data_IF_688238905083
#
_entry.id   IF_688238905083
#
_cell.length_a   1.000
_cell.length_b   1.000
_cell.length_c   1.000
_cell.angle_alpha   90.00
_cell.angle_beta   90.00
_cell.angle_gamma   90.00
#
_symmetry.space_group_name_H-M   'P 1'
#
loop_
_entity.id
_entity.type
_entity.pdbx_description
1 polymer ?
#
# COMPACT_ATOMS: atom_id res chain seq x y z
N UNK A 1 -8.74 9.90 4.60
CA UNK A 1 -8.87 10.16 3.09
C UNK A 1 -7.72 8.94 2.63
N UNK A 2 -8.82 7.28 2.11
CA UNK A 2 -8.18 6.17 1.67
C UNK A 2 -7.63 6.48 0.56
N UNK A 3 -6.34 6.28 0.63
CA UNK A 3 -5.01 6.15 -0.39
C UNK A 3 -5.25 4.81 -1.42
N UNK A 4 -5.66 4.85 -2.33
CA UNK A 4 -5.72 3.89 -3.72
C UNK A 4 -5.21 3.64 -4.54
N UNK A 5 -4.46 2.87 -4.89
CA UNK A 5 -3.46 2.10 -5.51
C UNK A 5 -4.11 0.68 -6.82
N UNK A 6 -3.42 1.29 -7.93
CA UNK A 6 -3.87 0.06 -9.05
C UNK A 6 -2.82 -0.88 -8.66
N UNK A 7 -3.26 -2.31 -8.60
CA UNK A 7 -2.18 -3.25 -8.21
C UNK A 7 -0.97 -3.48 -9.19
N UNK A 8 -1.03 -3.22 -10.52
CA UNK A 8 -0.13 -2.70 -11.80
C UNK A 8 0.69 -1.94 -11.55
N UNK A 9 0.30 -0.75 -10.46
CA UNK A 9 1.25 0.25 -10.35
C UNK A 9 2.03 -0.05 -9.14
N UNK A 10 1.75 -1.09 -8.11
CA UNK A 10 2.08 -1.69 -6.91
C UNK A 10 3.18 -2.60 -7.72
N UNK A 11 2.74 -3.11 -8.46
CA UNK A 11 4.04 -4.36 -8.79
C UNK A 11 5.08 -3.31 -9.28
N UNK A 12 4.92 -2.31 -10.69
CA UNK A 12 6.08 -1.96 -10.66
C UNK A 12 6.72 -1.13 -10.15
N UNK A 13 6.15 -0.52 -9.03
CA UNK A 13 7.21 0.41 -7.89
C UNK A 13 6.91 -0.52 -6.46
N UNK A 14 6.96 -1.59 -5.99
CA UNK A 14 6.71 -2.17 -4.94
C UNK A 14 8.00 -1.81 -3.69
N UNK A 15 8.87 -2.35 -3.84
CA UNK A 15 9.86 -1.72 -2.99
C UNK A 15 9.96 0.13 -2.45
N UNK A 16 9.92 0.74 -3.03
CA UNK A 16 9.82 2.25 -3.07
C UNK A 16 8.61 2.80 -2.72
N UNK A 17 7.34 1.69 -2.98
CA UNK A 17 5.65 2.19 -2.18
C UNK A 17 5.99 1.32 -0.44
N UNK A 18 6.72 -0.14 -0.25
CA UNK A 18 7.06 -0.11 0.89
C UNK A 18 7.73 0.87 1.98
N UNK A 19 9.03 1.20 1.33
CA UNK A 19 9.52 2.24 1.84
C UNK A 19 8.46 3.18 2.06
N UNK A 20 8.12 3.87 1.55
CA UNK A 20 7.01 4.97 1.45
C UNK A 20 5.91 4.75 2.72
N UNK A 21 5.05 3.78 2.41
CA UNK A 21 4.55 3.20 3.47
C UNK A 21 5.05 3.51 4.92
N UNK A 22 6.02 2.57 4.83
CA UNK A 22 6.94 3.24 6.30
C UNK A 22 7.89 4.22 6.65
N UNK A 23 7.78 4.82 5.95
CA UNK A 23 8.14 6.57 6.53
C UNK A 23 7.04 7.00 6.87
N UNK A 24 6.19 7.21 6.19
CA UNK A 24 4.71 8.07 6.78
C UNK A 24 3.96 7.41 7.07
N UNK A 25 4.37 5.67 7.88
CA UNK A 25 2.93 5.18 8.90
C UNK A 25 1.60 4.81 8.40
N UNK A 26 1.59 4.78 7.22
CA UNK A 26 0.24 5.20 6.11
C UNK A 26 -0.31 3.72 5.62
N UNK A 27 -1.34 3.46 5.64
CA UNK A 27 -1.99 1.77 4.83
C UNK A 27 -2.47 2.45 3.30
N UNK A 28 -2.39 2.21 2.39
CA UNK A 28 -2.64 1.81 0.79
C UNK A 28 -3.70 0.84 0.60
N UNK A 29 -4.86 1.45 0.34
CA UNK A 29 -6.01 0.40 -0.58
C UNK A 29 -4.74 0.11 -1.27
N UNK A 30 -5.02 -1.62 -2.32
CA UNK A 30 -4.74 -2.12 -3.77
C UNK A 30 -6.10 -2.47 -4.23
N UNK A 31 -6.10 -2.04 -5.77
CA UNK A 31 -7.18 -1.71 -6.66
C UNK A 31 -6.83 -3.15 -7.43
N UNK A 32 -8.09 -3.89 -7.96
CA UNK A 32 -8.07 -4.46 -8.88
C UNK A 32 -9.45 -4.08 -10.18
N UNK A 33 -9.16 -3.88 -11.53
CA UNK A 33 -10.24 -2.87 -12.12
C UNK A 33 -11.04 -1.99 -11.18
N UNK A 34 -11.10 -1.43 -10.03
CA UNK A 34 -11.52 -0.33 -9.15
C UNK A 34 -11.88 -0.83 -8.14
N UNK A 35 -12.03 -2.33 -8.15
CA UNK A 35 -12.53 -3.37 -7.43
C UNK A 35 -11.01 -3.29 -6.13
N UNK A 36 -11.45 -3.14 -4.57
CA UNK A 36 -10.35 -2.78 -3.75
C UNK A 36 -10.41 -4.70 -3.18
N UNK A 37 -8.87 -5.24 -3.33
CA UNK A 37 -8.66 -5.89 -2.89
C UNK A 37 -7.47 -6.53 -2.16
N UNK A 38 -7.24 -5.90 -1.35
CA UNK A 38 -6.04 -6.02 -0.23
C UNK A 38 -5.78 -4.62 -0.08
N UNK A 39 -5.34 -4.56 1.27
CA UNK A 39 -4.71 -3.32 2.35
C UNK A 39 -3.53 -3.65 2.57
N UNK A 40 -2.60 -2.99 2.23
CA UNK A 40 -0.97 -2.69 2.70
C UNK A 40 -0.54 -1.94 3.71
N UNK A 41 -0.62 -2.21 5.19
CA UNK A 41 0.14 -1.58 6.17
C UNK A 41 1.88 -1.68 6.50
N UNK A 42 2.25 -0.72 7.31
CA UNK A 42 3.66 -0.83 7.65
C UNK A 42 3.34 -1.67 8.73
N UNK A 43 4.86 -2.64 8.77
CA UNK A 43 4.43 -3.46 10.00
C UNK A 43 4.85 -2.66 11.45
N UNK A 44 4.13 -2.51 12.42
CA UNK A 44 3.65 -2.54 14.06
C UNK A 44 4.78 -3.50 14.60
N UNK A 45 5.81 -3.44 15.09
CA UNK A 45 6.51 -4.51 15.70
C UNK A 45 5.59 -4.31 17.40
N UNK A 46 4.47 -5.11 17.71
CA UNK A 46 4.05 -4.66 19.37
C UNK A 46 5.17 -5.15 19.50
N UNK A 47 5.46 -4.43 20.70
CA UNK A 47 6.60 -4.90 22.01
C UNK A 47 5.66 -6.03 22.92
#
# INVERSE_FOLDING_TARGET
>A
MSNQMAISKFKSHCLEILEKLEKSKSSIILTKHNKPIATISPFVRKK
#
